data_IF_660335588145
#
_entry.id   IF_660335588145
#
_cell.length_a   1.000
_cell.length_b   1.000
_cell.length_c   1.000
_cell.angle_alpha   90.00
_cell.angle_beta   90.00
_cell.angle_gamma   90.00
#
_symmetry.space_group_name_H-M   'P 1'
#
loop_
_entity.id
_entity.type
_entity.pdbx_description
1 polymer ?
#
# COMPACT_ATOMS: atom_id res chain seq x y z
N UNK A 1 29.36 -19.31 32.40
CA UNK A 1 27.68 -18.88 32.18
C UNK A 1 27.64 -18.41 30.86
N UNK A 2 27.30 -19.49 29.87
CA UNK A 2 26.76 -19.11 28.30
C UNK A 2 25.32 -18.76 28.40
N UNK A 3 25.57 -17.22 28.15
CA UNK A 3 24.18 -16.70 27.51
C UNK A 3 23.80 -16.32 26.46
N UNK A 4 23.62 -17.53 25.48
CA UNK A 4 23.31 -17.89 24.00
C UNK A 4 21.95 -17.44 24.23
N UNK A 5 22.14 -15.69 24.05
CA UNK A 5 20.80 -14.96 23.78
C UNK A 5 20.40 -15.51 22.18
N UNK A 6 19.49 -16.49 21.95
CA UNK A 6 19.09 -16.88 20.63
C UNK A 6 18.10 -15.34 20.09
N UNK A 7 18.94 -14.97 19.24
CA UNK A 7 18.31 -14.20 18.49
C UNK A 7 17.54 -14.77 17.23
N UNK A 8 16.10 -14.01 17.49
CA UNK A 8 15.07 -14.94 16.72
C UNK A 8 15.43 -14.68 15.50
N UNK A 9 15.91 -15.17 14.43
CA UNK A 9 15.79 -14.32 13.36
C UNK A 9 13.94 -14.39 13.32
N UNK A 10 13.83 -12.96 12.50
CA UNK A 10 12.72 -12.79 12.17
C UNK A 10 12.95 -13.45 10.98
N UNK A 11 11.17 -13.72 10.94
CA UNK A 11 10.96 -14.48 9.45
C UNK A 11 10.47 -13.45 8.35
N UNK A 12 11.66 -13.76 7.44
CA UNK A 12 11.69 -13.08 6.27
C UNK A 12 10.93 -13.40 5.28
N UNK A 13 10.09 -12.48 5.07
CA UNK A 13 9.17 -12.36 3.84
C UNK A 13 8.77 -11.85 2.61
N UNK A 14 8.69 -12.69 1.30
CA UNK A 14 8.52 -12.26 0.39
C UNK A 14 7.56 -11.14 -0.25
N UNK A 15 8.37 -10.29 -1.28
CA UNK A 15 8.44 -9.37 -1.68
C UNK A 15 6.47 -9.18 -1.70
N UNK A 16 6.25 -9.66 -2.60
CA UNK A 16 4.99 -10.08 -3.44
C UNK A 16 4.38 -10.40 -2.34
N UNK A 17 4.86 -11.07 -1.63
CA UNK A 17 3.25 -11.09 -0.60
C UNK A 17 2.99 -10.10 0.50
N UNK A 18 4.02 -9.31 0.42
CA UNK A 18 3.52 -7.85 1.78
C UNK A 18 3.09 -7.14 0.66
N UNK A 19 2.95 -7.05 -0.78
CA UNK A 19 2.42 -5.84 -1.52
C UNK A 19 1.09 -6.87 -1.38
N UNK A 20 0.82 -7.84 -1.73
CA UNK A 20 -0.42 -8.20 -1.70
C UNK A 20 -0.93 -8.41 -0.97
N UNK A 21 -0.51 -8.41 0.79
CA UNK A 21 -1.38 -8.70 1.62
C UNK A 21 -1.60 -7.15 2.63
N UNK A 22 -0.57 -6.53 2.21
CA UNK A 22 -1.01 -4.71 2.19
C UNK A 22 -1.93 -4.13 1.46
N UNK A 23 -2.10 -4.52 -0.01
CA UNK A 23 -3.21 -4.29 -0.86
C UNK A 23 -4.30 -4.60 0.10
N UNK A 24 -4.88 -5.96 -0.09
CA UNK A 24 -5.85 -6.54 1.01
C UNK A 24 -6.59 -5.57 2.07
N UNK A 25 -4.95 -5.73 3.12
CA UNK A 25 -5.46 -4.62 4.31
C UNK A 25 -5.91 -3.19 4.18
N UNK A 26 -5.72 -2.60 2.72
CA UNK A 26 -5.50 -1.40 2.61
C UNK A 26 -7.20 -1.48 2.06
N UNK A 27 -7.50 -2.34 1.29
CA UNK A 27 -9.29 -2.88 0.60
C UNK A 27 -9.90 -2.75 2.03
N UNK A 28 -9.09 -3.63 2.72
CA UNK A 28 -10.09 -4.15 4.16
C UNK A 28 -10.91 -2.72 4.87
N UNK A 29 -9.55 -1.72 4.84
CA UNK A 29 -9.84 -0.69 5.17
C UNK A 29 -11.36 0.26 5.18
N UNK A 30 -11.17 0.61 3.70
CA UNK A 30 -12.81 0.75 3.56
C UNK A 30 -13.75 0.50 2.89
N UNK A 31 -13.50 -1.13 2.54
CA UNK A 31 -14.76 -2.19 2.27
C UNK A 31 -15.43 -2.63 3.58
N UNK A 32 -14.63 -2.81 4.64
CA UNK A 32 -15.17 -3.22 5.57
C UNK A 32 -16.50 -2.05 6.50
N UNK A 33 -16.25 -0.97 6.41
CA UNK A 33 -17.28 0.16 7.04
C UNK A 33 -18.35 0.77 6.25
N UNK A 34 -17.37 0.28 4.35
CA UNK A 34 -18.62 0.19 3.18
C UNK A 34 -19.50 -0.34 2.91
N UNK A 35 -19.90 -1.50 3.30
CA UNK A 35 -20.52 -2.78 3.55
C UNK A 35 -21.31 -2.18 4.83
N UNK A 36 -20.90 -1.97 6.31
CA UNK A 36 -21.55 -1.60 6.96
C UNK A 36 -22.72 -0.15 6.82
N UNK A 37 -22.49 1.05 6.01
CA UNK A 37 -22.63 2.10 5.64
C UNK A 37 -24.11 1.36 4.48
N UNK A 38 -23.37 0.51 3.71
CA UNK A 38 -24.68 -0.23 2.88
C UNK A 38 -25.70 -1.33 3.37
N UNK A 39 -25.07 -1.85 4.36
CA UNK A 39 -26.52 -2.61 4.64
C UNK A 39 -27.39 -1.91 5.96
N UNK A 40 -26.91 -0.71 6.04
CA UNK A 40 -27.71 0.19 7.25
C UNK A 40 -28.22 1.10 6.66
N UNK A 41 -27.81 0.91 5.01
CA UNK A 41 -28.30 2.49 4.34
C UNK A 41 -29.57 3.33 4.96
N UNK A 42 -30.38 2.91 5.08
CA UNK A 42 -31.82 3.44 5.50
C UNK A 42 -31.54 4.42 6.75
N UNK A 43 -30.53 4.18 7.17
CA UNK A 43 -30.17 5.08 8.94
C UNK A 43 -29.31 6.23 8.18
N UNK A 44 -29.08 6.26 6.39
CA UNK A 44 -27.66 7.31 6.26
C UNK A 44 -28.97 8.20 5.43
N UNK A 45 -28.18 9.22 5.03
CA UNK A 45 -28.59 10.77 4.03
C UNK A 45 -28.49 9.95 2.79
N UNK A 46 -29.20 10.00 1.43
CA UNK A 46 -29.26 9.93 -0.01
C UNK A 46 -28.07 10.65 -0.49
N UNK A 47 -27.80 11.63 -0.05
CA UNK A 47 -26.69 12.34 -0.26
C UNK A 47 -25.70 12.79 0.75
N UNK A 48 -24.47 12.75 0.31
CA UNK A 48 -23.33 13.23 1.19
C UNK A 48 -22.63 13.80 1.32
N UNK A 49 -21.88 14.61 1.48
CA UNK A 49 -20.60 15.59 1.01
C UNK A 49 -19.69 14.90 0.55
N UNK A 50 -18.81 15.12 -0.63
CA UNK A 50 -17.59 14.56 -1.03
C UNK A 50 -16.69 15.72 -0.81
N UNK A 51 -16.81 16.92 -0.48
CA UNK A 51 -15.82 18.08 -0.50
C UNK A 51 -16.17 19.24 0.71
N UNK A 52 -15.78 19.44 1.29
CA UNK A 52 -15.32 20.46 2.75
C UNK A 52 -14.27 21.51 2.48
N UNK A 53 -15.37 22.54 2.32
CA UNK A 53 -14.59 23.99 1.86
C UNK A 53 -13.81 24.34 3.34
N UNK A 54 -12.79 25.34 2.77
CA UNK A 54 -11.72 25.85 4.06
C UNK A 54 -12.77 26.49 5.07
N UNK A 55 -13.57 26.91 4.51
CA UNK A 55 -15.16 27.71 5.52
C UNK A 55 -15.58 26.64 6.39
N UNK A 56 -15.34 25.29 6.16
CA UNK A 56 -15.93 23.92 6.67
C UNK A 56 -17.37 23.79 6.30
N UNK A 57 -18.00 24.17 5.64
CA UNK A 57 -18.96 24.26 5.12
C UNK A 57 -19.27 23.26 3.38
N UNK A 58 -19.71 22.36 3.19
CA UNK A 58 -19.94 21.31 2.15
C UNK A 58 -20.40 22.05 0.95
N UNK A 59 -19.32 21.98 0.02
CA UNK A 59 -19.62 22.65 -0.95
C UNK A 59 -19.87 21.76 -2.49
N UNK A 60 -19.82 20.49 -2.18
CA UNK A 60 -20.00 19.74 -3.14
C UNK A 60 -20.42 18.07 -2.68
N UNK A 61 -21.81 17.84 -2.78
CA UNK A 61 -22.16 16.05 -3.05
C UNK A 61 -22.51 15.64 -3.76
N UNK A 62 -22.61 14.21 -3.73
CA UNK A 62 -22.66 13.00 -4.14
C UNK A 62 -23.91 11.73 -3.94
N UNK A 63 -24.64 11.11 -4.17
CA UNK A 63 -25.03 9.71 -3.65
C UNK A 63 -24.38 9.19 -2.58
N UNK A 64 -24.63 8.57 -1.85
CA UNK A 64 -24.26 7.53 -0.77
C UNK A 64 -23.27 6.63 -2.08
N UNK A 65 -24.29 5.60 -2.81
CA UNK A 65 -23.41 5.27 -3.57
C UNK A 65 -22.42 5.33 -4.33
N UNK A 66 -22.22 6.58 -4.77
CA UNK A 66 -21.45 6.99 -5.76
C UNK A 66 -19.93 7.60 -4.76
N UNK A 67 -20.70 8.08 -3.51
CA UNK A 67 -19.73 8.27 -2.24
C UNK A 67 -18.69 7.02 -2.09
N UNK A 68 -19.25 6.09 -1.65
CA UNK A 68 -18.46 4.98 -1.17
C UNK A 68 -17.55 4.37 -2.13
N UNK A 69 -18.40 4.48 -3.83
CA UNK A 69 -17.34 3.61 -4.86
C UNK A 69 -16.50 4.96 -5.11
N UNK A 70 -16.48 5.98 -5.09
CA UNK A 70 -15.08 6.77 -5.23
C UNK A 70 -14.33 6.74 -4.23
N UNK A 71 -14.78 6.28 -2.46
CA UNK A 71 -13.97 6.14 -2.10
C UNK A 71 -13.00 4.56 -1.83
N UNK A 72 -13.53 3.72 -1.97
CA UNK A 72 -13.29 2.30 -2.41
C UNK A 72 -12.11 2.13 -3.67
N UNK A 73 -12.41 3.41 -5.16
CA UNK A 73 -11.70 2.85 -5.63
C UNK A 73 -10.55 4.06 -5.79
N UNK A 74 -10.45 5.35 -5.03
CA UNK A 74 -9.77 5.92 -4.61
C UNK A 74 -8.16 4.99 -3.73
N UNK A 75 -8.93 3.93 -2.55
CA UNK A 75 -8.33 3.34 -2.11
C UNK A 75 -7.20 2.57 -2.51
N UNK A 76 -8.17 1.74 -3.57
CA UNK A 76 -7.55 0.84 -4.36
C UNK A 76 -6.66 1.46 -4.88
N UNK A 77 -6.61 2.59 -5.97
CA UNK A 77 -6.06 3.16 -7.16
C UNK A 77 -4.28 3.22 -6.00
N UNK A 78 -4.86 4.20 -5.08
CA UNK A 78 -3.54 5.01 -4.29
C UNK A 78 -2.85 3.83 -3.73
N UNK A 79 -3.38 2.88 -3.09
CA UNK A 79 -2.58 1.60 -2.54
C UNK A 79 -1.92 1.06 -3.49
N UNK A 80 -2.47 0.16 -5.18
CA UNK A 80 -1.91 -0.22 -6.39
C UNK A 80 -0.63 0.70 -6.20
N UNK A 81 -0.79 1.44 -6.80
CA UNK A 81 -0.11 2.90 -7.11
C UNK A 81 1.59 2.60 -6.28
N UNK A 82 1.69 2.95 -4.79
CA UNK A 82 2.16 3.10 -3.53
C UNK A 82 3.37 1.69 -3.88
N UNK A 83 2.04 0.75 -3.48
CA UNK A 83 2.72 -0.77 -3.54
C UNK A 83 3.42 -0.98 -5.04
N UNK A 84 3.17 -0.56 -5.86
CA UNK A 84 3.45 -1.23 -6.99
C UNK A 84 4.95 -0.50 -7.60
N UNK A 85 5.22 0.99 -6.91
CA UNK A 85 6.38 1.59 -6.97
C UNK A 85 6.90 1.29 -6.11
N UNK A 86 6.96 0.85 -4.79
CA UNK A 86 7.26 0.04 -3.95
C UNK A 86 8.28 -0.88 -4.63
N UNK A 87 7.23 -1.59 -4.87
CA UNK A 87 7.77 -3.08 -5.28
C UNK A 87 9.01 -3.01 -6.22
N UNK A 88 8.73 -2.05 -7.54
CA UNK A 88 9.47 -1.28 -8.30
C UNK A 88 10.93 -0.83 -8.01
N UNK A 89 10.86 0.14 -7.40
CA UNK A 89 11.88 0.79 -6.59
C UNK A 89 12.86 -0.14 -5.36
N UNK A 90 12.08 -1.22 -4.95
CA UNK A 90 13.03 -2.27 -3.94
C UNK A 90 12.60 -1.11 -2.82
N UNK A 91 11.80 -0.19 -2.61
CA UNK A 91 11.65 0.27 -1.28
C UNK A 91 9.82 -0.20 -0.34
N UNK A 92 9.77 -0.86 -0.64
CA UNK A 92 7.99 -1.80 -0.69
C UNK A 92 8.13 -1.24 1.13
N UNK A 93 9.32 -1.35 1.84
CA UNK A 93 8.71 -1.46 3.31
C UNK A 93 8.53 0.19 3.73
N UNK A 94 8.59 0.76 3.23
CA UNK A 94 8.40 2.90 3.48
C UNK A 94 6.83 2.95 2.52
N UNK A 95 6.99 2.00 1.39
CA UNK A 95 5.87 2.56 0.38
C UNK A 95 4.68 1.67 0.69
N UNK A 96 4.77 0.27 1.51
CA UNK A 96 3.77 -0.40 2.33
C UNK A 96 2.85 0.51 3.25
N UNK A 97 3.79 0.99 4.32
CA UNK A 97 3.76 2.04 5.64
C UNK A 97 2.76 2.94 5.11
N UNK A 98 3.33 3.48 4.17
CA UNK A 98 2.44 4.79 3.48
C UNK A 98 1.00 4.55 2.87
N UNK A 99 1.20 3.11 1.90
CA UNK A 99 0.35 2.60 1.54
C UNK A 99 -0.96 2.79 2.81
N UNK A 100 -0.93 2.20 3.34
CA UNK A 100 -1.78 1.54 4.58
C UNK A 100 -2.85 2.80 5.45
N UNK A 101 -1.66 3.82 5.76
CA UNK A 101 -1.55 4.76 6.32
C UNK A 101 -2.47 5.75 5.41
N UNK A 102 -1.84 5.96 4.15
CA UNK A 102 -3.17 7.05 3.44
C UNK A 102 -4.70 5.95 3.67
N UNK A 103 -4.33 4.83 3.39
CA UNK A 103 -5.99 4.33 3.02
C UNK A 103 -6.84 4.09 4.19
N UNK A 104 -6.76 4.10 5.53
CA UNK A 104 -6.56 4.50 6.72
C UNK A 104 -6.79 5.96 6.43
N UNK A 105 -6.31 6.71 6.49
CA UNK A 105 -6.74 8.06 6.73
C UNK A 105 -7.68 8.43 5.73
N UNK A 106 -7.84 7.85 4.49
CA UNK A 106 -8.62 8.58 3.38
C UNK A 106 -9.80 7.57 4.04
N UNK A 107 -9.86 6.26 4.41
CA UNK A 107 -11.36 5.66 4.64
C UNK A 107 -11.81 6.44 5.82
N UNK A 108 -11.07 6.99 6.28
CA UNK A 108 -11.75 8.05 8.26
C UNK A 108 -11.97 9.08 7.40
N UNK A 109 -11.90 9.67 6.41
CA UNK A 109 -12.42 10.89 6.21
C UNK A 109 -13.43 10.85 5.48
N UNK A 110 -13.66 9.77 4.52
CA UNK A 110 -14.89 9.76 3.80
C UNK A 110 -16.07 9.40 4.74
N UNK A 111 -15.33 7.81 5.68
CA UNK A 111 -16.66 7.23 6.39
C UNK A 111 -17.15 8.19 7.48
N UNK A 112 -16.10 8.50 8.16
CA UNK A 112 -16.21 10.01 9.26
C UNK A 112 -16.89 11.04 8.88
N UNK A 113 -17.03 11.31 7.34
CA UNK A 113 -18.16 13.00 7.00
C UNK A 113 -19.41 12.26 6.93
N UNK A 114 -19.70 10.93 6.39
CA UNK A 114 -20.76 10.58 6.35
C UNK A 114 -21.56 9.76 7.63
N UNK A 115 -20.84 9.78 8.69
CA UNK A 115 -21.30 9.76 10.10
C UNK A 115 -21.50 10.61 10.67
N UNK A 116 -20.45 12.04 10.56
CA UNK A 116 -20.90 13.45 10.94
C UNK A 116 -22.28 13.81 10.43
N UNK A 117 -22.79 13.67 9.02
CA UNK A 117 -24.04 14.18 8.40
C UNK A 117 -24.92 13.15 9.05
N UNK A 118 -24.90 12.27 9.28
CA UNK A 118 -25.71 11.28 9.61
C UNK A 118 -26.52 11.56 11.45
N UNK A 119 -25.11 12.50 11.96
CA UNK A 119 -25.40 12.60 13.37
C UNK A 119 -26.00 13.94 13.65
N UNK A 120 -25.94 14.84 12.41
CA UNK A 120 -26.40 16.59 12.33
C UNK A 120 -24.80 17.05 13.21
N UNK A 121 -23.89 16.78 12.70
CA UNK A 121 -22.77 17.18 13.70
C UNK A 121 -22.28 18.69 12.88
N UNK A 122 -21.83 19.47 13.88
CA UNK A 122 -21.82 21.13 12.96
C UNK A 122 -20.52 21.29 12.86
N UNK A 123 -19.43 20.73 13.09
CA UNK A 123 -17.91 20.77 12.46
C UNK A 123 -17.81 19.43 11.95
N UNK A 124 -16.85 19.53 10.73
CA UNK A 124 -15.46 18.38 10.46
C UNK A 124 -14.16 18.25 10.44
N UNK A 125 -13.74 19.56 11.33
CA UNK A 125 -12.73 19.35 11.81
C UNK A 125 -12.21 18.62 12.82
N UNK A 126 -13.17 18.17 13.76
CA UNK A 126 -12.49 16.62 14.66
C UNK A 126 -12.39 15.58 14.21
N UNK A 127 -13.13 15.07 13.12
CA UNK A 127 -12.83 13.98 11.53
C UNK A 127 -11.64 14.38 11.09
N UNK A 128 -11.53 15.56 10.75
CA UNK A 128 -9.89 15.39 9.55
C UNK A 128 -8.98 15.43 10.78
N UNK A 129 -8.83 15.94 12.22
CA UNK A 129 -8.19 15.64 12.86
C UNK A 129 -7.90 13.90 13.06
N UNK A 130 -9.02 13.13 13.57
CA UNK A 130 -9.13 11.62 13.55
C UNK A 130 -8.40 11.35 12.41
N UNK A 131 -8.94 11.38 11.41
CA UNK A 131 -7.82 11.02 10.00
C UNK A 131 -6.23 10.93 10.01
N UNK A 132 -6.10 12.01 9.89
CA UNK A 132 -4.45 12.58 10.56
C UNK A 132 -4.11 11.41 11.41
N UNK A 133 -4.43 11.74 12.79
CA UNK A 133 -4.03 10.72 13.45
C UNK A 133 -4.19 9.21 13.60
N UNK A 134 -5.31 8.77 12.76
CA UNK A 134 -5.49 7.23 12.26
C UNK A 134 -4.43 6.49 11.49
N UNK A 135 -4.79 7.84 10.30
CA UNK A 135 -3.43 7.46 9.27
C UNK A 135 -2.24 7.43 9.52
N UNK A 136 -1.74 7.79 10.41
CA UNK A 136 -0.24 8.08 11.30
C UNK A 136 0.25 6.70 11.95
N UNK A 137 -0.79 7.00 12.81
CA UNK A 137 -1.20 5.62 13.58
C UNK A 137 -0.82 4.03 13.00
N UNK A 138 -1.69 4.28 11.79
CA UNK A 138 -1.15 3.14 11.22
C UNK A 138 -0.55 2.77 10.20
N UNK A 139 -0.06 3.75 9.65
CA UNK A 139 1.28 3.74 9.21
C UNK A 139 2.63 3.70 9.64
N UNK A 140 2.47 4.26 11.22
CA UNK A 140 3.85 3.46 11.62
C UNK A 140 3.91 2.21 12.49
N UNK A 141 2.63 1.99 12.69
CA UNK A 141 2.34 0.85 12.55
C UNK A 141 2.93 -0.54 11.88
N UNK A 142 2.35 -0.27 10.68
CA UNK A 142 2.89 -0.86 9.80
C UNK A 142 4.28 -0.66 9.32
N UNK A 143 4.67 0.28 9.21
CA UNK A 143 6.83 0.57 9.33
C UNK A 143 6.96 -0.33 10.19
N UNK A 144 6.90 -0.27 11.54
CA UNK A 144 7.24 -0.94 12.68
C UNK A 144 7.14 -2.86 12.30
N UNK A 145 5.69 -2.79 12.30
CA UNK A 145 5.87 -4.42 11.69
C UNK A 145 6.45 -4.85 10.73
N UNK A 146 6.95 -4.18 9.80
CA UNK A 146 7.28 -4.25 8.10
C UNK A 146 8.67 -4.30 8.45
N UNK A 147 9.55 -3.45 9.20
CA UNK A 147 10.44 -3.13 9.57
C UNK A 147 11.77 -4.88 9.53
N UNK A 148 12.83 -4.38 7.94
CA UNK A 148 13.65 -5.44 8.03
C UNK A 148 12.88 -6.58 7.60
N UNK A 149 11.74 -6.79 7.85
CA UNK A 149 11.31 -8.06 7.13
C UNK A 149 10.83 -8.66 6.25
N UNK A 150 11.01 -7.33 4.85
CA UNK A 150 11.06 -7.92 3.71
C UNK A 150 12.52 -8.42 3.15
N UNK A 151 12.49 -9.48 2.32
CA UNK A 151 13.49 -10.44 1.43
C UNK A 151 13.26 -8.90 0.36
N UNK A 152 14.46 -8.32 0.00
CA UNK A 152 14.76 -7.67 -1.15
C UNK A 152 14.95 -9.30 -1.86
N UNK A 153 14.17 -8.96 -3.34
CA UNK A 153 14.40 -9.93 -4.22
C UNK A 153 15.75 -9.90 -4.82
N UNK A 154 16.72 -10.55 -4.38
CA UNK A 154 18.05 -10.51 -4.81
C UNK A 154 17.44 -11.65 -6.23
N UNK A 155 17.37 -11.34 -7.35
CA UNK A 155 17.02 -12.33 -8.29
C UNK A 155 17.19 -11.58 -9.27
N UNK A 156 18.72 -12.16 -10.14
CA UNK A 156 18.42 -13.14 -11.39
C UNK A 156 19.00 -12.02 -12.52
N UNK A 157 19.50 -11.11 -12.70
CA UNK A 157 20.82 -10.68 -13.27
C UNK A 157 22.18 -11.06 -12.61
N UNK A 158 22.62 -11.88 -12.88
CA UNK A 158 23.96 -12.00 -12.91
C UNK A 158 24.03 -12.24 -14.40
N UNK A 159 24.67 -10.82 -14.75
CA UNK A 159 25.75 -10.59 -15.78
C UNK A 159 26.73 -11.60 -15.68
N UNK A 160 26.49 -12.50 -15.89
CA UNK A 160 27.89 -13.66 -16.64
C UNK A 160 28.30 -12.40 -17.47
N UNK A 161 29.45 -11.69 -17.12
CA UNK A 161 30.49 -11.32 -17.97
C UNK A 161 31.26 -12.58 -18.79
N UNK A 162 30.28 -12.58 -19.71
CA UNK A 162 31.01 -13.36 -20.66
C UNK A 162 33.03 -12.84 -20.67
N UNK A 163 33.65 -13.77 -20.21
CA UNK A 163 35.03 -13.44 -20.07
C UNK A 163 35.99 -12.98 -21.14
N UNK A 164 36.40 -12.28 -22.00
CA UNK A 164 36.27 -12.13 -23.77
C UNK A 164 37.71 -13.02 -24.08
N UNK A 165 37.71 -13.40 -22.85
CA UNK A 165 39.07 -14.60 -22.84
C UNK A 165 38.70 -15.72 -22.84
N UNK A 166 37.64 -16.06 -22.65
CA UNK A 166 37.07 -17.74 -23.15
C UNK A 166 36.59 -17.97 -25.07
N UNK A 167 35.81 -16.66 -25.20
CA UNK A 167 34.70 -16.69 -26.19
C UNK A 167 36.09 -16.58 -27.60
N UNK A 168 37.15 -15.40 -27.10
CA UNK A 168 38.60 -15.57 -27.88
C UNK A 168 39.47 -16.93 -28.16
N UNK A 169 39.47 -17.54 -27.17
CA UNK A 169 39.79 -18.86 -26.57
C UNK A 169 39.20 -20.38 -27.61
N UNK A 170 37.98 -19.95 -27.99
CA UNK A 170 36.81 -21.06 -28.45
C UNK A 170 36.86 -20.80 -30.18
N UNK A 171 36.97 -19.56 -30.53
CA UNK A 171 37.17 -19.17 -31.51
C UNK A 171 38.31 -19.38 -32.34
N UNK A 172 39.42 -19.14 -31.89
CA UNK A 172 40.86 -19.79 -32.28
C UNK A 172 40.92 -21.24 -32.16
N UNK A 173 40.54 -22.09 -31.05
CA UNK A 173 40.40 -23.52 -31.21
C UNK A 173 39.72 -23.84 -32.58
N UNK A 174 38.39 -23.33 -32.87
CA UNK A 174 37.60 -23.35 -34.00
C UNK A 174 38.15 -23.08 -35.24
N UNK A 175 38.81 -22.46 -35.41
CA UNK A 175 39.38 -21.66 -36.99
C UNK A 175 40.78 -22.32 -36.74
N UNK A 176 41.63 -22.88 -35.97
CA UNK A 176 43.00 -23.91 -36.01
C UNK A 176 42.10 -25.21 -36.76
N UNK A 177 41.47 -25.83 -36.06
CA UNK A 177 40.66 -26.95 -36.31
C UNK A 177 40.24 -26.67 -37.80
N UNK A 178 39.58 -26.20 -38.35
CA UNK A 178 39.30 -25.90 -39.63
C UNK A 178 40.30 -25.59 -40.91
N UNK A 179 41.19 -24.94 -40.17
CA UNK A 179 42.64 -25.15 -41.01
C UNK A 179 43.66 -26.54 -40.83
N UNK A 180 43.49 -27.28 -40.11
CA UNK A 180 44.11 -28.79 -40.29
C UNK A 180 43.90 -29.94 -41.06
N UNK A 181 42.30 -29.62 -41.38
CA UNK A 181 41.60 -30.90 -41.80
C UNK A 181 41.25 -30.59 -43.36
#
# INVERSE_FOLDING_TARGET
MDTTARSKSSAQLPGGAVALGSFFVSIAFVVVPSLYVWLNRAQFPATVPTHWGFDSHPNSWSSLPAALGMDIGLVALTSALFLGIGYATRMLEAFAALALGLSAMLSTLTLGSIFAVARAVASIGPVLLAAVVVGAVVGLLAHLLLRGRIRSAAQGGTFTAIDPGEETARVLAHNIQLRTA
#
